data_IF_049004527613
#
_entry.id   IF_049004527613
#
_cell.length_a   1.000
_cell.length_b   1.000
_cell.length_c   1.000
_cell.angle_alpha   90.00
_cell.angle_beta   90.00
_cell.angle_gamma   90.00
#
_symmetry.space_group_name_H-M   'P 1'
#
loop_
_entity.id
_entity.type
_entity.pdbx_description
1 polymer ?
#
# COMPACT_ATOMS: atom_id res chain seq x y z
N UNK A 1 38.94 -44.07 -22.83
CA UNK A 1 39.46 -44.36 -22.29
C UNK A 1 39.33 -43.75 -21.17
N UNK A 2 38.73 -43.99 -19.72
CA UNK A 2 38.88 -45.59 -19.24
C UNK A 2 36.83 -45.78 -19.26
N UNK A 3 36.45 -47.08 -19.10
CA UNK A 3 35.50 -47.50 -19.00
C UNK A 3 35.03 -47.72 -17.44
N UNK A 4 33.94 -47.05 -16.81
CA UNK A 4 33.50 -48.60 -16.23
C UNK A 4 31.97 -49.13 -16.64
N UNK A 5 31.54 -50.19 -16.02
CA UNK A 5 30.46 -51.06 -17.04
C UNK A 5 29.40 -50.32 -15.84
N UNK A 6 27.93 -50.93 -16.03
CA UNK A 6 26.97 -50.66 -15.34
C UNK A 6 25.68 -51.15 -15.82
N UNK A 7 24.95 -52.20 -17.12
CA UNK A 7 23.49 -52.13 -17.13
C UNK A 7 22.51 -52.36 -16.19
N UNK A 8 21.79 -52.01 -15.91
CA UNK A 8 20.84 -52.33 -15.51
C UNK A 8 19.44 -52.28 -16.35
N UNK A 9 18.87 -53.16 -16.85
CA UNK A 9 16.88 -53.00 -17.53
C UNK A 9 16.10 -52.37 -16.45
N UNK A 10 15.55 -51.86 -17.34
CA UNK A 10 13.58 -51.36 -17.41
C UNK A 10 12.88 -52.50 -16.46
N UNK A 11 11.71 -51.86 -15.33
CA UNK A 11 10.37 -51.83 -16.56
C UNK A 11 9.53 -51.27 -15.44
N UNK A 12 8.37 -50.49 -16.14
CA UNK A 12 7.33 -50.41 -15.63
C UNK A 12 6.75 -48.53 -15.92
N UNK A 13 5.56 -48.54 -16.68
CA UNK A 13 4.40 -47.72 -16.44
C UNK A 13 4.36 -47.11 -15.33
N UNK A 14 3.29 -45.81 -15.55
CA UNK A 14 1.88 -45.76 -15.42
C UNK A 14 1.89 -44.22 -14.74
N UNK A 15 0.87 -43.62 -14.61
CA UNK A 15 0.03 -42.41 -13.64
C UNK A 15 0.52 -41.38 -13.64
N UNK A 16 -0.90 -40.60 -13.86
CA UNK A 16 -0.89 -38.96 -14.07
C UNK A 16 -0.79 -38.96 -12.72
N UNK A 17 -0.60 -37.98 -12.16
CA UNK A 17 -0.92 -36.70 -11.12
C UNK A 17 -0.76 -35.46 -11.43
N UNK A 18 -1.23 -34.44 -12.00
CA UNK A 18 -1.19 -33.27 -12.11
C UNK A 18 -1.61 -32.84 -10.65
N UNK A 19 -0.86 -32.41 -9.55
CA UNK A 19 -0.76 -31.61 -8.50
C UNK A 19 -0.78 -29.89 -8.66
N UNK A 20 -2.18 -30.02 -9.40
CA UNK A 20 -2.76 -28.74 -8.94
C UNK A 20 -3.28 -29.00 -7.84
N UNK A 21 -2.81 -28.27 -6.54
CA UNK A 21 -3.62 -27.78 -5.86
C UNK A 21 -2.66 -27.13 -4.69
N UNK A 22 -2.62 -25.82 -4.30
CA UNK A 22 -3.08 -24.58 -3.51
C UNK A 22 -3.36 -23.61 -3.73
N UNK A 23 -4.66 -23.80 -3.90
CA UNK A 23 -5.77 -22.37 -3.98
C UNK A 23 -5.53 -21.80 -2.36
N UNK A 24 -4.40 -21.05 -2.33
CA UNK A 24 -4.76 -20.31 -1.43
C UNK A 24 -4.94 -19.24 -1.35
N UNK A 25 -6.24 -18.27 -1.50
CA UNK A 25 -6.45 -16.74 -1.94
C UNK A 25 -5.79 -16.16 -1.60
N UNK A 26 -4.50 -15.60 -2.71
CA UNK A 26 -3.22 -15.34 -2.95
C UNK A 26 -3.97 -13.67 -2.31
N UNK A 27 -3.80 -12.82 -1.49
CA UNK A 27 -3.12 -11.71 -1.10
C UNK A 27 -3.50 -10.64 -2.55
N UNK A 28 -4.98 -9.89 -2.61
CA UNK A 28 -4.91 -9.29 -3.25
C UNK A 28 -3.86 -8.00 -3.77
N UNK A 29 -3.12 -8.01 -4.82
CA UNK A 29 -2.40 -6.74 -5.14
C UNK A 29 -3.38 -6.00 -6.02
N UNK A 30 -3.02 -4.70 -5.66
CA UNK A 30 -3.52 -3.36 -6.35
C UNK A 30 -2.69 -2.25 -6.86
N UNK A 31 -2.90 -1.53 -7.42
CA UNK A 31 -3.12 -0.37 -7.89
C UNK A 31 -2.98 1.36 -7.38
N UNK A 32 -2.94 2.46 -7.11
CA UNK A 32 -3.77 3.16 -7.15
C UNK A 32 -3.72 4.54 -7.58
N UNK A 33 -4.26 5.78 -7.76
CA UNK A 33 -4.00 7.12 -7.87
C UNK A 33 -4.83 7.88 -7.07
N UNK A 34 -4.89 8.85 -6.92
CA UNK A 34 -5.30 9.82 -6.17
C UNK A 34 -5.24 11.34 -6.56
N UNK A 35 -6.73 11.92 -6.19
CA UNK A 35 -6.36 13.57 -6.31
C UNK A 35 -6.69 14.02 -4.73
N UNK A 36 -6.28 14.78 -4.35
CA UNK A 36 -6.65 15.55 -3.36
C UNK A 36 -6.67 16.90 -3.14
N UNK A 37 -7.44 17.61 -2.44
CA UNK A 37 -8.21 19.03 -1.98
C UNK A 37 -7.01 19.79 -1.07
N UNK A 38 -7.15 21.11 -1.47
CA UNK A 38 -5.94 21.76 -0.67
C UNK A 38 -6.07 21.57 1.03
N UNK A 39 -4.79 20.84 1.38
CA UNK A 39 -4.87 20.60 2.52
C UNK A 39 -5.33 22.42 3.61
N UNK A 40 -5.92 22.20 4.73
CA UNK A 40 -6.07 23.36 5.88
C UNK A 40 -4.81 22.98 6.88
N UNK A 41 -3.76 23.63 6.86
CA UNK A 41 -2.98 23.51 7.93
C UNK A 41 -2.42 23.94 8.99
N UNK A 42 -1.97 23.50 10.23
CA UNK A 42 -2.20 24.03 11.24
C UNK A 42 -0.78 24.07 11.80
N UNK A 43 0.17 24.41 12.51
CA UNK A 43 1.71 24.83 12.74
C UNK A 43 2.08 25.49 13.41
N UNK A 44 3.12 25.75 13.84
CA UNK A 44 4.59 26.96 14.30
C UNK A 44 5.52 26.77 14.16
N UNK A 45 6.22 27.62 13.78
CA UNK A 45 8.00 27.55 13.85
C UNK A 45 8.63 27.88 14.50
N UNK A 46 9.97 27.01 15.64
CA UNK A 46 10.66 27.89 16.40
C UNK A 46 11.65 27.83 16.13
N UNK A 47 13.08 28.82 16.81
CA UNK A 47 14.58 28.32 16.19
C UNK A 47 14.95 26.78 16.26
N UNK A 48 14.03 25.74 17.33
CA UNK A 48 14.23 24.70 17.41
C UNK A 48 13.80 23.94 16.31
N UNK A 49 12.89 24.36 15.78
CA UNK A 49 12.15 22.89 14.75
C UNK A 49 10.34 23.56 14.45
N UNK A 50 10.29 23.28 13.38
CA UNK A 50 8.95 23.66 12.88
C UNK A 50 7.45 21.83 13.59
N UNK A 51 6.59 22.37 14.04
CA UNK A 51 5.67 21.52 14.41
C UNK A 51 4.61 21.57 12.94
N UNK A 52 3.48 20.66 12.36
CA UNK A 52 2.41 21.15 11.55
C UNK A 52 1.87 19.75 11.51
N UNK A 53 0.28 19.80 11.35
CA UNK A 53 -0.60 19.14 10.99
C UNK A 53 -1.50 19.64 9.95
N UNK A 54 -1.75 18.57 8.89
CA UNK A 54 -2.90 19.05 7.97
C UNK A 54 -3.82 18.02 7.69
N UNK A 55 -5.05 18.50 7.28
CA UNK A 55 -6.24 18.36 7.10
C UNK A 55 -6.71 18.16 6.07
N UNK A 56 -7.45 17.18 4.79
CA UNK A 56 -7.98 17.24 3.77
C UNK A 56 -8.43 16.19 2.98
N UNK A 57 -9.24 16.12 2.41
CA UNK A 57 -10.17 15.52 1.60
C UNK A 57 -9.85 15.13 0.25
N UNK A 58 -10.35 13.87 -0.32
CA UNK A 58 -10.03 13.89 -2.06
C UNK A 58 -10.50 12.65 -2.15
N UNK A 59 -10.03 12.13 -3.41
CA UNK A 59 -10.70 10.82 -4.30
C UNK A 59 -9.11 9.54 -4.89
N UNK A 60 -9.88 8.55 -4.71
CA UNK A 60 -9.22 7.75 -5.44
C UNK A 60 -9.88 6.83 -6.39
N UNK A 61 -8.79 6.25 -7.69
CA UNK A 61 -9.40 5.66 -8.34
C UNK A 61 -7.89 3.96 -7.89
N UNK A 62 -8.58 2.92 -7.88
CA UNK A 62 -7.96 1.74 -7.67
C UNK A 62 -8.21 0.52 -8.74
N UNK A 63 -7.10 0.13 -9.03
CA UNK A 63 -7.33 -1.13 -10.12
C UNK A 63 -6.84 -2.32 -9.43
N UNK A 64 -7.87 -3.42 -8.84
CA UNK A 64 -7.55 -4.54 -8.10
C UNK A 64 -6.66 -5.64 -9.40
N UNK A 65 -5.44 -6.32 -8.91
CA UNK A 65 -5.19 -7.44 -9.73
C UNK A 65 -5.84 -8.26 -11.10
N UNK A 66 -7.09 -8.27 -10.79
CA UNK A 66 -8.07 -8.88 -11.74
C UNK A 66 -8.89 -8.08 -12.63
N UNK A 67 -8.05 -6.90 -12.64
CA UNK A 67 -8.58 -5.55 -13.67
C UNK A 67 -9.59 -4.75 -12.92
N UNK A 68 -10.56 -4.83 -12.29
CA UNK A 68 -11.99 -4.80 -11.14
C UNK A 68 -11.11 -3.08 -10.83
N UNK A 69 -12.19 -2.07 -11.38
CA UNK A 69 -11.99 -0.51 -10.71
C UNK A 69 -12.61 -0.36 -9.98
N UNK A 70 -12.07 0.30 -8.94
CA UNK A 70 -12.74 1.04 -8.10
C UNK A 70 -12.88 2.63 -7.56
N UNK A 71 -13.69 3.34 -7.09
CA UNK A 71 -13.51 4.50 -6.65
C UNK A 71 -13.92 4.79 -5.74
N UNK A 72 -13.15 5.43 -4.49
CA UNK A 72 -13.26 5.77 -3.15
C UNK A 72 -12.99 7.36 -2.83
N UNK A 73 -13.66 8.07 -1.77
CA UNK A 73 -13.25 9.28 -1.14
C UNK A 73 -12.42 8.89 0.15
N UNK A 74 -11.87 10.08 0.23
CA UNK A 74 -11.06 9.55 1.50
C UNK A 74 -10.96 11.13 2.42
N UNK A 75 -10.41 11.04 3.59
CA UNK A 75 -10.59 12.16 4.58
C UNK A 75 -8.81 11.63 5.21
N UNK A 76 -7.92 12.51 4.96
CA UNK A 76 -7.28 12.50 5.74
C UNK A 76 -6.51 13.77 6.82
N UNK A 77 -5.57 13.00 8.03
CA UNK A 77 -5.17 14.34 8.92
C UNK A 77 -3.42 13.76 8.53
N UNK A 78 -2.54 14.59 9.00
CA UNK A 78 -1.30 13.99 9.19
C UNK A 78 -0.75 15.16 10.07
N UNK A 79 1.05 14.73 10.83
CA UNK A 79 1.16 15.28 11.46
C UNK A 79 2.74 15.17 11.41
N UNK A 80 3.53 16.06 11.75
CA UNK A 80 5.21 16.32 11.62
C UNK A 80 5.15 16.58 13.08
N UNK A 81 5.98 16.42 13.93
CA UNK A 81 6.79 16.83 14.68
C UNK A 81 8.07 16.35 15.09
N UNK A 82 8.97 17.48 15.33
CA UNK A 82 10.54 16.98 16.23
C UNK A 82 10.39 16.30 16.96
N UNK A 83 11.84 15.56 17.66
CA UNK A 83 12.78 15.42 16.85
C UNK A 83 12.84 14.42 15.68
N UNK A 84 13.66 15.04 14.62
CA UNK A 84 12.95 14.22 13.33
C UNK A 84 13.99 12.89 13.24
N UNK A 85 14.39 12.32 14.25
CA UNK A 85 15.41 11.14 14.80
C UNK A 85 14.05 9.73 14.43
N UNK A 86 13.20 9.93 13.82
CA UNK A 86 11.98 8.71 13.32
C UNK A 86 12.81 8.64 11.87
N UNK A 87 12.48 7.49 11.71
CA UNK A 87 12.09 6.93 10.10
C UNK A 87 11.49 7.68 8.85
N UNK A 88 10.28 8.34 9.56
CA UNK A 88 9.65 8.69 8.90
C UNK A 88 9.49 10.66 9.34
N UNK A 89 9.56 11.84 8.34
CA UNK A 89 9.13 12.95 9.15
C UNK A 89 7.46 13.16 9.04
N UNK A 90 6.80 12.59 8.69
CA UNK A 90 5.26 13.21 8.30
C UNK A 90 4.37 11.47 8.88
N UNK A 91 3.61 11.92 9.33
CA UNK A 91 2.38 10.29 9.76
C UNK A 91 1.39 10.70 9.18
N UNK A 92 0.82 10.05 8.55
CA UNK A 92 -0.26 10.16 8.25
C UNK A 92 -1.40 9.30 9.00
N UNK A 93 -2.72 9.34 8.76
CA UNK A 93 -4.03 8.61 8.94
C UNK A 93 -5.08 8.89 7.99
N UNK A 94 -5.40 8.45 6.98
CA UNK A 94 -6.60 8.41 6.16
C UNK A 94 -7.45 7.06 6.50
N UNK A 95 -9.09 7.40 6.06
CA UNK A 95 -10.10 7.24 5.93
C UNK A 95 -10.79 7.08 4.82
N UNK A 96 -10.88 6.26 4.45
CA UNK A 96 -11.46 5.94 2.96
C UNK A 96 -13.12 5.19 3.08
N UNK A 97 -13.40 5.22 2.34
CA UNK A 97 -15.14 5.37 1.79
C UNK A 97 -15.09 4.79 0.27
N UNK A 98 -15.64 3.75 0.01
CA UNK A 98 -16.20 3.31 -1.59
C UNK A 98 -17.12 2.06 -1.41
N UNK A 99 -17.60 1.73 -2.74
CA UNK A 99 -18.17 0.70 -3.14
C UNK A 99 -18.33 -0.35 -2.53
N UNK A 100 -16.86 -1.19 -2.31
CA UNK A 100 -16.29 -1.68 -1.58
C UNK A 100 -15.98 -2.20 -0.14
N UNK A 101 -16.43 -1.08 0.72
CA UNK A 101 -16.31 -1.06 2.00
C UNK A 101 -15.48 0.24 2.11
N UNK A 102 -15.61 0.18 3.80
CA UNK A 102 -14.29 1.37 4.31
C UNK A 102 -13.31 0.31 4.58
N UNK A 103 -12.14 1.91 4.68
CA UNK A 103 -10.87 1.34 5.29
C UNK A 103 -9.95 2.70 5.84
N UNK A 104 -8.73 2.02 6.40
CA UNK A 104 -8.24 3.23 7.03
C UNK A 104 -6.74 2.82 6.25
N UNK A 105 -6.09 3.81 6.22
CA UNK A 105 -4.42 4.03 5.59
C UNK A 105 -3.80 4.89 6.76
N UNK A 106 -2.62 3.93 7.15
CA UNK A 106 -1.75 4.82 8.26
C UNK A 106 -0.72 4.97 7.75
N UNK A 107 0.33 6.10 7.27
CA UNK A 107 1.03 6.04 6.86
C UNK A 107 2.65 6.71 7.04
N UNK A 108 3.78 6.23 7.23
CA UNK A 108 4.82 7.12 7.54
C UNK A 108 5.32 7.28 6.07
N UNK A 109 6.02 8.68 6.11
CA UNK A 109 6.64 9.34 4.73
C UNK A 109 7.79 10.23 5.11
N UNK A 110 8.38 10.32 3.98
CA UNK A 110 9.64 10.93 3.97
C UNK A 110 9.35 12.25 2.54
N UNK A 111 10.18 13.63 3.14
CA UNK A 111 10.01 14.02 2.13
C UNK A 111 11.10 14.14 1.54
N UNK A 112 10.55 14.61 -0.15
CA UNK A 112 12.03 13.85 -1.24
C UNK A 112 12.06 14.89 -1.85
N UNK A 113 11.39 16.31 -1.53
CA UNK A 113 11.27 17.37 -2.63
C UNK A 113 10.12 18.50 -2.02
N UNK A 114 10.43 19.34 -0.86
CA UNK A 114 9.38 20.64 -0.12
C UNK A 114 9.06 21.31 -0.94
N UNK A 115 10.09 21.76 -1.80
CA UNK A 115 8.99 22.39 -2.83
C UNK A 115 8.16 22.02 -4.11
N UNK A 116 8.05 21.36 -4.22
CA UNK A 116 7.62 20.28 -5.39
C UNK A 116 6.21 19.84 -4.27
N UNK A 117 5.88 20.04 -3.02
CA UNK A 117 5.40 18.74 -2.08
C UNK A 117 5.39 16.94 -2.77
N UNK A 118 6.47 17.22 -2.77
CA UNK A 118 6.87 15.72 -2.73
C UNK A 118 6.89 14.86 -1.66
N UNK A 119 6.24 13.75 -1.52
CA UNK A 119 6.86 12.94 -0.28
C UNK A 119 6.23 11.38 -1.18
N UNK A 120 7.03 10.52 -0.60
CA UNK A 120 7.08 8.96 -0.79
C UNK A 120 6.76 8.06 0.85
N UNK A 121 6.27 7.36 0.85
CA UNK A 121 5.56 7.06 1.82
C UNK A 121 5.73 5.46 2.26
N UNK A 122 5.37 4.80 2.85
CA UNK A 122 5.03 3.54 3.36
C UNK A 122 4.10 3.08 4.73
N UNK A 123 3.29 2.41 4.19
CA UNK A 123 1.85 2.45 4.90
C UNK A 123 1.04 0.86 5.25
N UNK A 124 0.22 0.47 6.34
CA UNK A 124 -0.77 -0.10 6.70
C UNK A 124 -2.08 0.12 6.07
N UNK A 125 -2.79 -0.90 5.97
CA UNK A 125 -4.25 -1.16 5.48
C UNK A 125 -4.90 -1.71 6.51
N UNK A 126 -6.33 -1.26 7.09
CA UNK A 126 -7.23 -1.96 8.14
C UNK A 126 -8.46 -1.97 7.51
N UNK A 127 -9.46 -3.49 7.22
CA UNK A 127 -10.53 -3.01 6.42
C UNK A 127 -11.43 -2.80 7.36
N UNK A 128 -12.46 -1.99 7.29
CA UNK A 128 -13.82 -1.66 8.07
C UNK A 128 -14.74 -2.29 8.06
N UNK A 129 -14.95 -2.54 6.72
CA UNK A 129 -16.15 -3.25 6.13
C UNK A 129 -16.42 -3.53 4.82
N UNK A 130 -17.19 -4.28 4.23
CA UNK A 130 -17.56 -4.33 2.96
C UNK A 130 -16.55 -5.97 2.95
N UNK A 131 -16.13 -5.61 1.62
CA UNK A 131 -15.05 -6.47 1.16
C UNK A 131 -13.93 -6.48 1.58
N UNK A 132 -13.80 -5.75 2.14
CA UNK A 132 -12.22 -5.18 2.89
C UNK A 132 -12.38 -5.98 4.76
N UNK A 133 -13.79 -5.96 5.29
CA UNK A 133 -13.80 -6.21 6.38
C UNK A 133 -13.41 -7.05 7.25
N UNK A 134 -12.16 -6.64 7.98
CA UNK A 134 -11.15 -7.86 8.97
C UNK A 134 -10.02 -8.05 7.95
N UNK A 135 -9.61 -7.47 7.13
CA UNK A 135 -8.66 -7.87 6.11
C UNK A 135 -7.81 -6.68 6.61
N UNK A 136 -6.31 -6.97 6.42
CA UNK A 136 -5.20 -6.24 6.97
C UNK A 136 -4.38 -5.80 5.33
N UNK A 137 -3.83 -4.77 5.48
CA UNK A 137 -2.39 -4.96 3.99
C UNK A 137 -1.85 -3.94 4.01
N UNK A 138 -0.73 -3.71 3.21
CA UNK A 138 0.55 -3.02 3.27
C UNK A 138 0.75 -1.80 1.97
N UNK A 139 0.93 -0.32 1.87
CA UNK A 139 1.04 0.23 0.81
C UNK A 139 2.32 0.83 0.86
N UNK A 140 2.94 1.14 -0.74
CA UNK A 140 3.85 2.48 -1.20
C UNK A 140 3.03 3.24 -1.35
N UNK A 141 3.45 4.80 -1.36
CA UNK A 141 2.62 6.19 -1.69
C UNK A 141 3.91 6.75 -2.71
N UNK A 142 3.56 7.60 -3.66
CA UNK A 142 4.39 8.18 -3.68
C UNK A 142 3.52 9.72 -4.11
N UNK A 143 3.59 11.05 -4.01
CA UNK A 143 3.03 11.91 -3.87
C UNK A 143 3.58 13.45 -4.18
N UNK A 144 3.11 13.97 -4.81
CA UNK A 144 3.57 15.42 -5.35
C UNK A 144 2.98 16.04 -5.79
N UNK A 145 2.68 17.48 -5.18
CA UNK A 145 1.84 18.37 -4.74
C UNK A 145 0.15 17.54 -4.40
N UNK A 146 -1.16 17.47 -5.34
CA UNK A 146 -2.05 17.34 -5.16
C UNK A 146 -2.57 16.08 -5.18
N UNK A 147 -1.77 15.33 -6.23
CA UNK A 147 -1.64 13.79 -6.96
C UNK A 147 -0.78 12.89 -6.01
N UNK A 148 -1.22 11.15 -6.23
CA UNK A 148 -0.83 10.29 -5.45
C UNK A 148 -0.84 9.32 -6.21
N UNK A 149 0.18 8.46 -6.52
CA UNK A 149 -0.19 7.06 -6.79
C UNK A 149 0.73 6.03 -6.04
N UNK A 150 0.24 4.55 -6.22
CA UNK A 150 0.60 3.69 -5.64
C UNK A 150 0.52 2.07 -5.62
N UNK A 151 0.98 1.59 -5.11
CA UNK A 151 1.07 0.07 -4.74
C UNK A 151 0.21 -0.89 -3.63
N UNK A 152 -0.74 -1.40 -3.58
CA UNK A 152 -0.67 -2.09 -2.38
C UNK A 152 -1.19 -3.40 -2.43
N UNK A 153 -1.14 -4.44 -1.42
CA UNK A 153 -1.66 -5.26 -0.81
C UNK A 153 -2.40 -5.28 0.45
N UNK A 154 -3.80 -6.20 -0.28
CA UNK A 154 -4.52 -6.86 1.23
C UNK A 154 -4.11 -8.18 1.29
N UNK A 155 -4.29 -8.80 3.43
CA UNK A 155 -3.82 -9.75 3.56
C UNK A 155 -5.15 -10.40 4.14
N UNK A 156 -5.65 -11.80 3.97
CA UNK A 156 -6.56 -12.30 4.58
C UNK A 156 -6.25 -11.88 5.96
#
# INVERSE_FOLDING_TARGET
>A
MRIKFGQILRPLAYGVAAATLCGGALAQTFTFQSTSEEPTTVGATTPEGSVAGAYWTGASTVTMADGSVNESTFTCVSTSQPPRDSIFMVHGVCDGTGADGDYTVYSGCNIMDPEAGEMSCVGGLIGKSGNYAGRRGVLTIHSKGGASAGTGQWFE
#
